data_IF_522985559621
#
_entry.id   IF_522985559621
#
_cell.length_a   1.000
_cell.length_b   1.000
_cell.length_c   1.000
_cell.angle_alpha   90.00
_cell.angle_beta   90.00
_cell.angle_gamma   90.00
#
_symmetry.space_group_name_H-M   'P 1'
#
loop_
_entity.id
_entity.type
_entity.pdbx_description
1 polymer ?
#
# COMPACT_ATOMS: atom_id res chain seq x y z
N UNK A 1 -14.27 9.16 -4.33
CA UNK A 1 -15.23 10.62 -3.31
C UNK A 1 -13.56 10.38 -2.01
N UNK A 2 -13.27 11.94 -1.84
CA UNK A 2 -12.29 12.20 -1.00
C UNK A 2 -13.23 12.45 0.28
N UNK A 3 -12.96 11.97 1.26
CA UNK A 3 -13.11 12.18 2.79
C UNK A 3 -12.45 13.29 3.52
N UNK A 4 -12.28 14.23 4.46
CA UNK A 4 -11.60 15.31 5.29
C UNK A 4 -10.45 16.10 4.24
N UNK A 5 -9.43 16.38 4.65
CA UNK A 5 -8.73 17.11 4.32
C UNK A 5 -7.39 16.40 3.52
N UNK A 6 -6.75 17.01 2.47
CA UNK A 6 -5.75 16.45 0.98
C UNK A 6 -5.12 14.73 1.18
N UNK A 7 -5.44 14.37 1.30
CA UNK A 7 -4.37 12.59 1.56
C UNK A 7 -4.86 12.07 2.44
N UNK A 8 -6.05 12.43 3.20
CA UNK A 8 -6.95 11.98 4.47
C UNK A 8 -7.34 10.65 4.17
N UNK A 9 -8.54 10.22 3.63
CA UNK A 9 -9.36 9.42 3.17
C UNK A 9 -9.48 9.57 1.74
N UNK A 10 -9.54 8.73 0.90
CA UNK A 10 -10.51 8.70 -0.59
C UNK A 10 -10.73 7.04 -0.61
N UNK A 11 -11.98 7.33 -1.25
CA UNK A 11 -13.04 6.13 -1.49
C UNK A 11 -13.00 6.19 -3.68
N UNK A 12 -11.90 4.83 -3.71
CA UNK A 12 -11.71 5.28 -5.36
C UNK A 12 -12.34 4.36 -5.85
N UNK A 13 -13.34 4.61 -6.87
CA UNK A 13 -14.69 3.89 -8.12
C UNK A 13 -13.32 3.58 -9.05
N UNK A 14 -14.11 2.48 -9.60
CA UNK A 14 -13.85 2.33 -10.92
C UNK A 14 -14.80 1.28 -11.51
N UNK A 15 -15.09 2.40 -13.03
CA UNK A 15 -16.27 1.34 -13.82
C UNK A 15 -17.52 1.62 -13.16
N UNK A 16 -18.02 2.56 -11.72
CA UNK A 16 -19.06 2.25 -10.92
C UNK A 16 -18.91 0.85 -10.14
N UNK A 17 -17.93 0.58 -9.63
CA UNK A 17 -17.76 -0.55 -8.42
C UNK A 17 -17.02 0.17 -7.50
N UNK A 18 -17.17 -0.99 -6.43
CA UNK A 18 -17.22 0.14 -4.82
C UNK A 18 -15.55 0.08 -4.66
N UNK A 19 -15.47 0.65 -3.81
CA UNK A 19 -14.23 1.00 -3.40
C UNK A 19 -12.47 -0.73 -2.91
N UNK A 20 -13.79 -1.32 -2.24
CA UNK A 20 -13.13 -2.25 -1.48
C UNK A 20 -13.25 -4.08 -2.82
N UNK A 21 -13.39 -3.36 -4.37
CA UNK A 21 -13.13 -3.95 -5.35
C UNK A 21 -12.25 -3.52 -6.12
N UNK A 22 -11.30 -2.38 -5.91
CA UNK A 22 -10.12 -2.46 -6.18
C UNK A 22 -8.76 -2.67 -5.80
N UNK A 23 -7.78 -3.47 -6.40
CA UNK A 23 -6.37 -3.25 -6.18
C UNK A 23 -5.62 -2.58 -5.98
N UNK A 24 -4.94 -1.96 -5.04
CA UNK A 24 -3.82 -0.98 -4.73
C UNK A 24 -2.59 -1.40 -4.87
N UNK A 25 -1.64 -1.06 -6.15
CA UNK A 25 -0.14 -1.80 -6.23
C UNK A 25 0.67 -0.52 -6.15
N UNK A 26 1.78 -0.78 -5.74
CA UNK A 26 2.96 -0.12 -5.87
C UNK A 26 4.27 -0.93 -6.75
N UNK A 27 4.41 -0.42 -7.50
CA UNK A 27 5.63 -1.34 -8.49
C UNK A 27 4.92 -2.57 -8.83
N UNK A 28 3.65 -2.92 -9.42
CA UNK A 28 3.33 -4.10 -9.16
C UNK A 28 3.11 -4.73 -8.05
N UNK A 29 3.39 -4.87 -6.51
CA UNK A 29 3.36 -5.41 -5.31
C UNK A 29 2.21 -5.10 -4.50
N UNK A 30 0.78 -5.80 -4.41
CA UNK A 30 -0.42 -5.36 -3.24
C UNK A 30 0.22 -4.82 -2.45
N UNK A 31 -0.53 -3.66 -1.94
CA UNK A 31 -0.34 -2.72 -0.65
C UNK A 31 -2.07 -2.41 -0.66
N UNK A 32 -2.84 -3.18 -1.06
CA UNK A 32 -4.30 -3.23 -0.48
C UNK A 32 -4.30 -3.56 0.96
N UNK A 33 -5.29 -2.40 1.86
CA UNK A 33 -5.28 -3.15 2.95
C UNK A 33 -6.62 -3.58 3.14
N UNK A 34 -6.46 -5.33 3.63
CA UNK A 34 -7.69 -6.59 3.19
C UNK A 34 -8.84 -6.23 4.12
N UNK A 35 -8.65 -5.37 5.23
CA UNK A 35 -9.50 -4.97 6.70
C UNK A 35 -10.32 -3.71 5.94
N UNK A 36 -10.07 -2.97 5.21
CA UNK A 36 -10.74 -2.40 4.30
C UNK A 36 -10.55 -1.23 3.27
N UNK A 37 -10.97 -0.94 2.50
CA UNK A 37 -11.06 0.12 1.30
C UNK A 37 -10.69 1.19 1.55
N UNK A 38 -11.60 1.40 2.97
CA UNK A 38 -11.51 3.20 2.74
C UNK A 38 -9.83 3.99 3.22
N UNK A 39 -9.23 2.97 3.86
CA UNK A 39 -7.71 3.33 3.72
C UNK A 39 -6.79 3.84 2.36
N UNK A 40 -7.08 3.33 1.48
CA UNK A 40 -6.22 3.52 -0.17
C UNK A 40 -5.27 4.94 0.02
N UNK A 41 -5.55 5.41 0.86
CA UNK A 41 -4.62 6.79 0.74
C UNK A 41 -3.12 6.91 1.90
N UNK A 42 -3.73 5.89 3.09
CA UNK A 42 -2.25 6.19 3.64
C UNK A 42 -1.03 5.35 3.13
N UNK A 43 -0.52 5.37 1.31
CA UNK A 43 0.67 5.11 0.60
C UNK A 43 1.99 5.34 1.46
N UNK A 44 2.73 4.43 1.34
CA UNK A 44 3.80 4.56 2.10
C UNK A 44 4.96 5.40 1.32
N UNK A 45 4.40 6.02 0.03
CA UNK A 45 5.00 6.92 -0.58
C UNK A 45 4.69 8.53 -0.68
N UNK A 46 5.86 9.40 -0.81
CA UNK A 46 5.35 11.02 -1.44
C UNK A 46 4.99 11.10 -2.99
N UNK A 47 4.41 12.00 -3.03
CA UNK A 47 4.06 12.44 -4.63
C UNK A 47 5.46 13.00 -5.44
N UNK A 48 6.44 12.88 -4.45
CA UNK A 48 7.86 13.54 -5.17
C UNK A 48 8.21 11.88 -5.70
N UNK A 49 8.06 10.72 -5.44
CA UNK A 49 8.65 9.48 -5.66
C UNK A 49 7.73 9.01 -6.89
N UNK A 50 6.48 9.16 -7.17
CA UNK A 50 5.53 9.11 -8.30
C UNK A 50 6.27 9.58 -9.74
N UNK A 51 6.41 8.40 -10.16
CA UNK A 51 6.34 8.52 -12.06
C UNK A 51 5.28 8.87 -12.67
N UNK A 52 4.63 7.84 -12.45
CA UNK A 52 2.81 7.84 -13.51
C UNK A 52 2.02 6.72 -12.76
N UNK A 53 0.79 6.74 -12.96
CA UNK A 53 -0.04 6.31 -12.54
C UNK A 53 -0.80 4.78 -13.43
N UNK A 54 -0.75 4.03 -13.42
CA UNK A 54 -1.60 3.23 -14.50
C UNK A 54 -3.08 2.73 -13.88
N UNK A 55 -4.14 2.63 -14.52
CA UNK A 55 -5.25 2.39 -14.37
C UNK A 55 -5.98 1.13 -15.43
N UNK A 56 -5.91 0.22 -14.77
CA UNK A 56 -5.66 -1.33 -15.11
C UNK A 56 -7.52 -1.61 -14.77
N UNK A 57 -8.36 -1.66 -16.21
CA UNK A 57 -9.54 -2.08 -16.23
C UNK A 57 -9.74 -3.23 -16.89
N UNK A 58 -10.93 -3.80 -16.33
CA UNK A 58 -11.84 -5.22 -17.14
C UNK A 58 -10.59 -6.22 -16.37
N UNK A 59 -10.53 -6.98 -17.61
CA UNK A 59 -9.70 -8.26 -17.69
C UNK A 59 -8.10 -8.11 -17.36
N UNK A 60 -7.38 -7.28 -17.70
CA UNK A 60 -6.13 -6.43 -17.05
C UNK A 60 -5.90 -6.42 -15.37
N UNK A 61 -6.62 -5.86 -14.92
CA UNK A 61 -6.80 -6.41 -13.55
C UNK A 61 -6.87 -7.71 -12.60
N UNK A 62 -7.27 -8.28 -13.34
CA UNK A 62 -7.54 -10.31 -12.63
C UNK A 62 -5.94 -10.41 -12.41
N UNK A 63 -5.29 -10.46 -13.63
CA UNK A 63 -3.94 -10.50 -12.84
C UNK A 63 -3.06 -10.54 -11.35
N UNK A 64 -4.20 -9.48 -10.64
CA UNK A 64 -3.83 -8.88 -9.29
C UNK A 64 -4.70 -10.00 -8.66
N UNK A 65 -5.45 -10.63 -8.73
CA UNK A 65 -6.63 -11.66 -7.61
C UNK A 65 -7.50 -11.13 -7.94
N UNK A 66 -8.50 -11.43 -6.87
CA UNK A 66 -10.42 -11.41 -6.48
C UNK A 66 -10.09 -10.41 -6.08
N UNK A 67 -9.57 -9.13 -5.42
CA UNK A 67 -9.68 -8.16 -5.08
C UNK A 67 -9.90 -6.91 -6.18
N UNK A 68 -9.15 -7.19 -7.35
CA UNK A 68 -8.70 -6.62 -8.51
C UNK A 68 -10.41 -6.87 -9.53
N UNK A 69 -11.55 -7.21 -9.18
CA UNK A 69 -12.59 -7.13 -9.53
C UNK A 69 -13.28 -6.30 -10.11
N UNK A 70 -13.10 -5.18 -10.17
CA UNK A 70 -13.45 -3.79 -10.96
C UNK A 70 -12.07 -2.96 -12.00
N UNK A 71 -10.95 -3.03 -11.25
CA UNK A 71 -9.79 -2.91 -11.81
C UNK A 71 -8.64 -2.91 -10.99
N UNK A 72 -7.39 -2.05 -10.94
CA UNK A 72 -6.50 -2.30 -10.30
C UNK A 72 -5.42 -0.55 -10.31
N UNK A 73 -5.03 -0.02 -9.82
CA UNK A 73 -4.18 1.34 -9.58
C UNK A 73 -3.12 1.11 -9.38
N UNK A 74 -2.04 0.70 -10.20
CA UNK A 74 -0.65 0.39 -10.01
C UNK A 74 0.21 1.97 -9.81
N UNK A 75 0.72 2.56 -8.93
CA UNK A 75 1.47 3.66 -8.44
C UNK A 75 2.90 2.76 -8.85
N UNK A 76 3.73 3.75 -10.16
CA UNK A 76 4.55 3.44 -10.50
C UNK A 76 5.45 4.70 -10.12
N UNK A 77 6.94 4.26 -9.34
CA UNK A 77 7.69 4.87 -8.74
C UNK A 77 8.87 5.30 -9.57
N UNK A 78 9.43 6.55 -9.31
CA UNK A 78 10.95 6.95 -10.06
C UNK A 78 11.85 6.34 -9.90
N UNK A 79 12.48 5.86 -10.92
CA UNK A 79 13.75 4.71 -10.93
C UNK A 79 15.11 6.32 -10.64
N UNK A 80 16.06 6.31 -10.19
CA UNK A 80 17.21 6.96 -10.39
C UNK A 80 17.60 6.26 -11.66
N UNK A 81 17.84 7.55 -11.86
CA UNK A 81 18.92 7.38 -13.04
C UNK A 81 20.30 7.99 -12.99
N UNK A 82 20.64 9.10 -11.99
CA UNK A 82 22.09 10.25 -11.91
C UNK A 82 21.80 10.56 -10.41
N UNK A 83 22.86 10.95 -9.71
CA UNK A 83 22.81 11.54 -8.29
C UNK A 83 21.46 12.91 -8.73
N UNK A 84 20.85 13.02 -7.29
CA UNK A 84 19.86 14.32 -7.53
C UNK A 84 19.61 14.12 -6.04
N UNK A 85 19.14 15.33 -5.78
CA UNK A 85 18.30 15.74 -4.54
C UNK A 85 17.38 17.09 -4.58
N UNK A 86 16.38 15.98 -4.20
CA UNK A 86 14.89 17.45 -4.38
C UNK A 86 14.23 17.99 -3.28
N UNK A 87 13.76 18.66 -2.70
CA UNK A 87 13.04 18.76 -1.72
C UNK A 87 11.87 20.09 -1.65
N UNK A 88 11.11 19.89 -0.80
CA UNK A 88 10.12 20.79 -1.28
C UNK A 88 8.84 21.04 0.10
N UNK A 89 8.96 22.19 0.39
CA UNK A 89 7.92 22.58 1.29
C UNK A 89 7.06 23.67 1.43
N UNK A 90 5.39 23.09 1.30
CA UNK A 90 4.00 23.97 1.44
C UNK A 90 3.56 24.48 2.59
N UNK A 91 3.04 25.60 2.41
CA UNK A 91 1.83 25.89 3.44
C UNK A 91 0.73 26.47 3.03
N UNK A 92 -0.24 26.38 3.80
CA UNK A 92 -1.83 26.98 3.37
C UNK A 92 -2.87 27.48 4.61
N UNK A 93 -4.01 27.51 4.48
CA UNK A 93 -4.63 27.77 5.27
C UNK A 93 -4.73 27.21 6.04
N UNK A 94 -5.62 27.34 7.30
CA UNK A 94 -5.87 26.59 8.55
C UNK A 94 -5.02 25.62 9.02
N UNK A 95 -3.39 26.38 9.51
CA UNK A 95 -1.89 25.80 9.71
C UNK A 95 -1.78 24.91 8.81
N UNK A 96 -1.82 24.67 7.78
CA UNK A 96 -1.93 23.72 6.62
C UNK A 96 0.03 23.76 6.32
N UNK A 97 0.43 22.79 6.69
CA UNK A 97 2.18 22.78 6.49
C UNK A 97 2.53 21.70 5.89
N UNK A 98 3.41 21.32 4.69
CA UNK A 98 3.80 20.03 3.91
C UNK A 98 5.56 20.40 4.08
N UNK A 99 6.31 19.03 3.98
CA UNK A 99 7.61 19.31 3.37
C UNK A 99 7.90 17.81 3.10
N UNK A 100 8.52 17.74 1.84
CA UNK A 100 9.34 16.16 1.69
C UNK A 100 10.57 16.61 1.36
N UNK A 101 11.44 15.31 1.51
CA UNK A 101 12.43 15.54 0.19
C UNK A 101 13.03 14.11 -0.06
N UNK A 102 13.81 13.99 -1.23
CA UNK A 102 14.15 12.64 -1.58
C UNK A 102 15.51 12.84 -2.35
N UNK A 103 16.47 11.47 -1.83
CA UNK A 103 18.20 11.70 -2.14
C UNK A 103 18.10 10.92 -3.10
N UNK A 104 18.53 10.89 -4.06
CA UNK A 104 19.48 9.17 -5.46
C UNK A 104 20.38 9.46 -5.76
N UNK A 105 20.76 8.33 -6.41
CA UNK A 105 21.96 7.74 -6.82
C UNK A 105 21.56 6.86 -7.59
N UNK A 106 22.84 6.50 -8.95
CA UNK A 106 22.65 5.52 -10.02
C UNK A 106 24.19 6.27 -10.32
N UNK A 107 24.62 4.44 -10.64
CA UNK A 107 25.84 4.73 -10.76
C UNK A 107 26.33 2.64 -11.81
N UNK A 108 27.03 2.83 -12.74
CA UNK A 108 27.58 1.98 -13.37
C UNK A 108 28.71 1.43 -13.00
N UNK A 109 28.85 -0.33 -12.49
CA UNK A 109 30.26 -0.96 -12.16
C UNK A 109 30.10 -2.25 -12.67
N UNK A 110 31.25 -1.85 -13.86
CA UNK A 110 31.28 -3.44 -15.33
C UNK A 110 29.86 -3.82 -15.81
N UNK A 111 29.32 -4.58 -15.45
CA UNK A 111 28.22 -5.07 -15.87
C UNK A 111 26.43 -4.58 -14.99
N UNK A 112 26.75 -4.19 -13.92
CA UNK A 112 26.00 -3.95 -12.78
C UNK A 112 25.33 -2.31 -12.94
N UNK A 113 24.42 -2.19 -13.31
CA UNK A 113 23.68 -0.92 -13.58
C UNK A 113 22.75 -0.61 -11.59
N UNK A 114 23.23 0.43 -10.62
CA UNK A 114 22.59 0.53 -9.39
C UNK A 114 22.25 1.55 -9.20
N UNK A 115 20.76 1.73 -9.09
CA UNK A 115 20.12 2.65 -8.10
C UNK A 115 19.53 2.43 -6.97
N UNK A 116 19.63 3.97 -6.62
CA UNK A 116 18.66 4.04 -5.35
C UNK A 116 18.26 5.33 -4.96
N UNK A 117 16.93 5.09 -4.19
CA UNK A 117 16.07 6.53 -3.63
C UNK A 117 16.21 6.11 -2.18
N UNK A 118 15.77 7.15 -1.68
CA UNK A 118 15.34 7.30 -0.29
C UNK A 118 14.98 8.71 -0.48
N UNK A 119 13.30 8.69 0.47
CA UNK A 119 12.54 10.14 0.45
C UNK A 119 11.79 9.94 1.61
N UNK A 120 11.55 11.19 2.11
CA UNK A 120 10.45 11.31 3.62
C UNK A 120 9.59 12.34 3.34
N UNK A 121 8.59 12.64 3.75
CA UNK A 121 7.56 13.52 3.67
C UNK A 121 6.83 13.17 5.33
N UNK A 122 6.42 14.75 5.55
CA UNK A 122 5.52 15.29 6.49
C UNK A 122 4.38 16.06 5.66
N UNK A 123 3.12 15.92 6.48
CA UNK A 123 2.25 17.27 5.97
C UNK A 123 1.17 16.81 7.26
N UNK A 124 0.59 18.65 7.80
CA UNK A 124 -0.15 18.25 8.67
C UNK A 124 -1.11 19.62 8.28
N UNK A 125 -2.70 19.72 8.69
CA UNK A 125 -3.32 20.51 9.04
C UNK A 125 -3.99 20.66 9.91
N UNK A 126 -4.78 22.09 10.46
CA UNK A 126 -5.81 21.99 11.69
C UNK A 126 -7.18 21.72 11.32
N UNK A 127 -7.51 21.79 10.38
CA UNK A 127 -8.67 21.87 9.57
C UNK A 127 -9.13 23.10 9.42
N UNK A 128 -10.28 22.81 8.17
CA UNK A 128 -11.24 24.24 7.55
C UNK A 128 -12.44 24.12 8.24
N UNK A 129 -13.17 22.95 8.84
CA UNK A 129 -14.03 22.61 9.79
C UNK A 129 -13.65 21.78 11.00
N UNK A 130 -14.65 21.97 12.00
CA UNK A 130 -14.75 20.87 13.31
C UNK A 130 -14.47 19.46 13.02
N UNK A 131 -13.50 19.03 13.83
CA UNK A 131 -12.80 17.70 13.64
C UNK A 131 -12.35 17.56 12.44
N UNK A 132 -11.58 18.00 11.58
CA UNK A 132 -11.28 17.85 9.83
C UNK A 132 -9.76 18.20 10.53
N UNK A 133 -8.98 18.10 11.03
CA UNK A 133 -7.11 18.04 11.47
C UNK A 133 -6.44 16.74 11.14
N UNK A 134 -6.01 16.64 10.49
CA UNK A 134 -4.73 15.83 10.38
C UNK A 134 -3.68 16.09 10.23
N UNK A 135 -2.39 14.48 10.61
CA UNK A 135 -1.33 14.74 10.56
C UNK A 135 -0.61 13.58 9.84
N UNK A 136 -0.02 13.49 8.73
CA UNK A 136 0.64 12.35 8.29
C UNK A 136 2.38 12.41 7.82
N UNK A 137 2.94 11.33 8.16
CA UNK A 137 4.41 11.17 8.00
C UNK A 137 4.39 9.97 6.91
N UNK A 138 5.58 9.60 6.17
CA UNK A 138 5.54 8.69 5.08
C UNK A 138 7.41 8.96 4.87
N UNK A 139 7.60 7.14 5.16
CA UNK A 139 8.87 7.34 4.16
C UNK A 139 9.21 5.92 3.42
N UNK A 140 10.19 5.98 2.19
CA UNK A 140 10.35 5.15 1.33
C UNK A 140 11.60 4.91 0.99
N UNK A 141 11.94 3.85 0.50
CA UNK A 141 13.32 3.48 0.09
C UNK A 141 13.31 2.27 -1.17
N UNK A 142 14.03 2.76 -2.14
CA UNK A 142 13.62 1.41 -3.26
C UNK A 142 15.44 1.40 -3.73
N UNK A 143 16.02 0.35 -4.17
CA UNK A 143 17.43 -0.15 -4.43
C UNK A 143 16.71 -1.11 -5.60
N UNK A 144 17.41 -0.48 -6.85
CA UNK A 144 16.97 -1.50 -7.92
C UNK A 144 18.83 -2.06 -8.06
N UNK A 145 18.92 -2.89 -8.87
CA UNK A 145 19.83 -3.75 -9.45
C UNK A 145 19.61 -4.48 -10.84
N UNK A 146 20.34 -3.83 -11.45
CA UNK A 146 20.45 -4.65 -13.13
C UNK A 146 21.74 -5.10 -13.58
N UNK A 147 21.61 -6.64 -14.26
CA UNK A 147 23.25 -7.14 -14.46
C UNK A 147 22.88 -7.94 -15.81
N UNK A 148 23.88 -6.93 -16.86
CA UNK A 148 23.99 -7.13 -18.01
C UNK A 148 22.73 -7.57 -18.85
N UNK A 149 21.44 -6.60 -18.56
CA UNK A 149 20.30 -6.58 -18.62
C UNK A 149 19.46 -7.69 -18.82
N UNK A 150 19.80 -8.84 -18.12
CA UNK A 150 19.68 -10.06 -18.12
C UNK A 150 18.50 -10.18 -16.01
N UNK A 151 19.19 -9.88 -15.94
CA UNK A 151 19.05 -9.99 -14.40
C UNK A 151 18.82 -9.09 -13.40
N UNK A 152 17.72 -8.61 -13.20
CA UNK A 152 17.25 -7.14 -12.38
C UNK A 152 16.42 -7.81 -10.37
N UNK A 153 16.78 -6.91 -10.02
CA UNK A 153 16.41 -7.04 -8.35
C UNK A 153 15.91 -6.17 -7.86
N UNK A 154 14.45 -5.85 -7.60
CA UNK A 154 13.88 -4.22 -6.72
C UNK A 154 13.97 -4.64 -6.02
N UNK A 155 14.18 -4.06 -4.58
CA UNK A 155 13.95 -4.54 -2.95
C UNK A 155 13.59 -3.07 -2.73
N UNK A 156 12.06 -2.43 -1.84
CA UNK A 156 11.65 -1.31 -1.79
C UNK A 156 10.85 -1.92 -0.26
N UNK A 157 11.40 -0.76 0.58
CA UNK A 157 11.31 -0.41 1.74
C UNK A 157 10.03 0.71 1.72
N UNK A 158 9.11 0.57 2.84
CA UNK A 158 7.65 1.95 2.96
C UNK A 158 7.25 1.62 4.29
N UNK A 159 7.11 3.13 4.80
CA UNK A 159 6.67 3.46 5.92
C UNK A 159 5.53 4.33 6.27
N UNK A 160 4.55 4.69 6.41
CA UNK A 160 3.38 5.75 6.65
C UNK A 160 2.30 5.49 8.10
N UNK A 161 2.48 6.49 8.71
CA UNK A 161 1.59 7.17 9.89
C UNK A 161 0.72 8.29 9.95
N UNK A 162 -0.94 8.07 9.55
CA UNK A 162 -1.39 9.38 9.74
C UNK A 162 -2.33 9.01 11.06
N UNK A 163 -3.26 10.39 11.09
CA UNK A 163 -3.76 10.68 12.50
C UNK A 163 -5.01 11.24 12.19
N UNK A 164 -6.37 11.42 12.10
CA UNK A 164 -7.12 12.03 11.43
C UNK A 164 -8.44 12.71 11.91
N UNK A 165 -9.00 13.87 12.80
CA UNK A 165 -10.44 13.94 12.82
C UNK A 165 -11.49 13.45 11.61
N UNK A 166 -12.55 12.15 11.94
CA UNK A 166 -13.21 12.45 11.21
C UNK A 166 -14.45 12.47 11.36
N UNK A 167 -14.82 13.44 10.79
CA UNK A 167 -15.77 13.90 10.52
C UNK A 167 -17.02 13.44 10.35
N UNK A 168 -17.71 12.55 11.05
CA UNK A 168 -18.98 11.94 9.77
C UNK A 168 -18.53 11.35 8.95
N UNK A 169 -17.52 10.25 9.19
CA UNK A 169 -17.05 9.68 8.02
C UNK A 169 -17.87 8.34 7.91
N UNK A 170 -18.00 7.96 8.61
CA UNK A 170 -18.29 6.59 9.23
C UNK A 170 -20.18 6.42 9.69
N UNK A 171 -20.04 7.31 10.31
CA UNK A 171 -21.57 7.77 10.88
C UNK A 171 -22.32 9.66 10.86
N UNK A 172 -23.61 9.83 10.03
CA UNK A 172 -23.62 10.68 10.35
C UNK A 172 -24.18 12.03 11.51
N UNK A 173 -24.12 10.83 12.50
CA UNK A 173 -24.81 11.17 13.84
C UNK A 173 -23.30 11.74 14.59
N UNK A 174 -22.34 11.30 14.30
CA UNK A 174 -21.08 11.67 14.83
C UNK A 174 -19.98 12.50 14.17
N UNK A 175 -19.89 13.94 14.82
CA UNK A 175 -18.95 14.51 13.99
C UNK A 175 -17.31 14.60 14.78
N UNK A 176 -17.16 13.53 15.82
CA UNK A 176 -16.12 13.53 16.35
C UNK A 176 -15.72 12.27 16.68
N UNK A 177 -15.62 11.68 15.47
CA UNK A 177 -14.97 10.70 15.22
C UNK A 177 -13.35 10.91 15.07
N UNK A 178 -12.68 9.82 15.34
CA UNK A 178 -11.20 10.05 14.92
C UNK A 178 -10.68 8.71 14.33
N UNK A 179 -9.28 8.74 13.77
CA UNK A 179 -8.73 7.88 13.56
C UNK A 179 -7.54 7.70 13.35
N UNK A 180 -6.45 6.71 13.55
CA UNK A 180 -4.97 6.35 13.18
C UNK A 180 -4.61 5.41 12.55
N UNK A 181 -4.08 5.47 11.55
CA UNK A 181 -3.48 4.28 11.09
C UNK A 181 -1.79 4.00 10.53
N UNK A 182 -1.41 2.93 10.63
CA UNK A 182 0.16 2.29 10.65
C UNK A 182 0.21 1.70 9.11
N UNK A 183 0.81 2.32 8.36
CA UNK A 183 1.27 1.07 7.34
C UNK A 183 3.02 1.14 6.84
N UNK A 184 3.65 -0.36 6.87
CA UNK A 184 4.63 -0.69 6.64
C UNK A 184 4.29 -2.09 5.84
N UNK A 185 5.13 -1.59 4.46
CA UNK A 185 5.35 -2.70 3.35
C UNK A 185 7.08 -2.81 3.33
N UNK A 186 7.49 -4.15 3.10
CA UNK A 186 8.36 -4.33 2.51
C UNK A 186 8.25 -5.76 1.19
N UNK A 187 9.02 -5.41 -0.16
CA UNK A 187 9.13 -6.02 -1.21
C UNK A 187 10.45 -6.42 -1.61
N UNK A 188 10.48 -7.69 -2.48
CA UNK A 188 11.55 -8.18 -3.15
C UNK A 188 10.99 -8.46 -4.30
N UNK A 189 10.88 -8.13 -5.71
CA UNK A 189 10.64 -8.63 -7.10
C UNK A 189 12.53 -9.27 -7.24
N UNK A 190 12.44 -9.81 -8.36
CA UNK A 190 13.26 -10.42 -9.36
C UNK A 190 12.37 -10.97 -10.45
N UNK A 191 13.47 -10.26 -11.46
CA UNK A 191 13.25 -10.61 -12.84
C UNK A 191 14.42 -11.41 -13.58
N UNK A 192 14.45 -12.47 -13.95
CA UNK A 192 15.44 -13.11 -14.81
C UNK A 192 14.58 -13.31 -16.52
N UNK A 193 15.64 -12.76 -17.12
CA UNK A 193 15.29 -12.56 -19.19
C UNK A 193 16.08 -12.89 -19.82
N UNK A 194 16.24 -12.44 -21.29
CA UNK A 194 17.09 -12.15 -22.10
C UNK A 194 17.08 -11.06 -22.19
N UNK A 195 18.24 -10.75 -23.07
CA UNK A 195 18.31 -9.07 -23.50
C UNK A 195 16.71 -8.99 -24.49
N UNK A 196 16.49 -9.57 -25.44
CA UNK A 196 15.55 -9.19 -26.69
C UNK A 196 13.86 -9.56 -25.68
N UNK A 197 14.20 -9.91 -24.00
CA UNK A 197 12.93 -10.26 -23.62
C UNK A 197 11.43 -10.81 -24.36
N UNK A 198 11.99 -11.75 -24.85
CA UNK A 198 10.91 -13.14 -25.18
C UNK A 198 11.23 -13.59 -24.53
N UNK A 199 11.31 -14.28 -23.15
CA UNK A 199 11.33 -15.13 -22.12
C UNK A 199 11.43 -14.04 -20.54
N UNK A 200 10.78 -13.85 -19.85
CA UNK A 200 10.98 -13.58 -18.50
C UNK A 200 10.26 -14.33 -17.66
N UNK A 201 11.17 -14.91 -16.11
CA UNK A 201 10.46 -15.41 -15.20
C UNK A 201 10.89 -14.60 -14.15
N UNK A 202 10.00 -13.63 -13.24
CA UNK A 202 9.66 -13.11 -12.37
C UNK A 202 9.07 -13.35 -10.55
N UNK A 203 9.50 -14.16 -9.95
CA UNK A 203 9.53 -14.13 -8.66
C UNK A 203 9.34 -13.05 -7.64
N UNK A 204 8.38 -12.88 -7.23
CA UNK A 204 8.00 -11.83 -5.88
C UNK A 204 7.87 -12.41 -4.49
N UNK A 205 8.17 -11.81 -3.61
CA UNK A 205 7.90 -11.48 -2.18
C UNK A 205 7.33 -10.37 -1.71
N UNK A 206 6.57 -10.30 -1.22
CA UNK A 206 6.00 -8.95 -0.13
C UNK A 206 5.41 -9.17 1.28
N UNK A 207 5.59 -7.93 2.28
CA UNK A 207 5.13 -7.94 3.90
C UNK A 207 4.29 -6.67 3.51
N UNK A 208 3.42 -6.58 3.98
CA UNK A 208 2.51 -5.30 4.65
C UNK A 208 2.04 -5.61 6.18
N UNK A 209 2.41 -4.80 6.70
CA UNK A 209 1.65 -4.31 8.45
C UNK A 209 0.95 -3.47 8.20
N UNK A 210 -0.14 -3.25 8.83
CA UNK A 210 -1.47 -2.46 8.95
C UNK A 210 -1.63 -2.25 10.25
N UNK A 211 -1.70 -1.36 11.16
CA UNK A 211 -2.22 -1.03 12.60
C UNK A 211 -3.60 0.05 12.24
N UNK A 212 -4.70 -0.43 13.05
CA UNK A 212 -5.74 0.89 13.03
C UNK A 212 -6.12 1.17 14.42
N UNK A 213 -6.32 2.43 14.22
CA UNK A 213 -6.77 2.77 15.63
C UNK A 213 -8.06 3.60 15.74
N UNK A 214 -9.05 3.21 15.57
CA UNK A 214 -10.66 3.64 15.06
C UNK A 214 -11.38 4.03 16.91
N UNK A 215 -11.76 5.70 16.71
CA UNK A 215 -12.39 5.99 17.97
C UNK A 215 -14.01 6.77 17.54
N UNK A 216 -15.00 6.50 17.55
CA UNK A 216 -16.22 7.03 17.53
C UNK A 216 -16.75 8.29 18.22
N UNK A 217 -16.05 8.06 19.78
CA UNK A 217 -16.04 9.50 19.81
C UNK A 217 -14.28 9.80 20.22
N UNK A 218 -13.75 10.28 19.87
CA UNK A 218 -12.21 11.20 19.92
C UNK A 218 -12.12 11.58 21.41
N UNK A 219 -11.06 10.83 21.53
CA UNK A 219 -10.64 10.95 23.28
C UNK A 219 -11.23 10.25 24.47
N UNK A 220 -12.09 9.39 23.71
CA UNK A 220 -13.23 8.37 25.36
C UNK A 220 -12.96 6.96 24.42
N UNK A 221 -11.91 6.55 25.68
CA UNK A 221 -11.52 5.30 25.29
C UNK A 221 -12.71 4.18 25.93
N UNK A 222 -12.51 2.91 24.93
CA UNK A 222 -12.98 1.76 25.75
C UNK A 222 -14.39 0.84 24.45
N UNK A 223 -14.44 0.19 24.60
CA UNK A 223 -15.40 -0.63 23.80
C UNK A 223 -16.49 0.15 23.72
N UNK A 224 -17.01 -0.18 24.86
CA UNK A 224 -18.54 0.66 24.71
C UNK A 224 -18.31 2.03 24.26
N UNK A 225 -17.58 2.78 23.87
CA UNK A 225 -17.58 4.20 23.55
C UNK A 225 -17.54 4.18 22.26
N UNK A 226 -17.26 2.40 21.39
CA UNK A 226 -16.92 2.64 20.16
C UNK A 226 -15.57 2.67 19.55
N UNK A 227 -14.64 2.48 19.92
CA UNK A 227 -13.16 2.55 20.10
C UNK A 227 -12.76 0.50 19.49
N UNK A 228 -12.33 1.38 18.69
CA UNK A 228 -11.56 -0.24 17.70
C UNK A 228 -10.18 -0.39 17.13
N UNK A 229 -9.58 -1.62 17.96
CA UNK A 229 -7.90 -1.78 17.42
C UNK A 229 -8.08 -2.55 16.38
N UNK A 230 -6.83 -2.54 14.94
CA UNK A 230 -6.72 -3.66 14.26
C UNK A 230 -4.92 -3.79 14.46
N UNK A 231 -4.76 -4.88 13.95
CA UNK A 231 -3.15 -5.29 14.07
C UNK A 231 -3.33 -6.40 12.50
N UNK A 232 -2.75 -5.67 11.54
CA UNK A 232 -2.68 -6.95 10.37
C UNK A 232 -1.68 -6.95 9.72
N UNK A 233 -0.91 -8.60 9.57
CA UNK A 233 -0.16 -9.10 8.81
C UNK A 233 -0.47 -9.54 7.21
N UNK A 234 -0.09 -9.29 6.53
CA UNK A 234 0.23 -9.76 5.08
C UNK A 234 1.26 -10.02 4.98
N UNK A 235 1.68 -11.40 4.30
CA UNK A 235 2.51 -12.13 3.53
C UNK A 235 2.25 -13.17 2.29
N UNK A 236 3.00 -12.31 1.55
CA UNK A 236 2.67 -12.81 -0.21
C UNK A 236 3.83 -12.89 -0.99
N UNK A 237 3.52 -13.97 -1.55
CA UNK A 237 4.77 -14.32 -2.53
C UNK A 237 4.08 -14.71 -4.17
N UNK A 238 4.73 -14.36 -5.12
CA UNK A 238 4.36 -14.86 -6.62
C UNK A 238 5.51 -14.61 -7.77
N UNK A 239 4.87 -16.00 -8.83
CA UNK A 239 5.60 -16.02 -9.70
C UNK A 239 4.82 -15.54 -10.97
N UNK A 240 5.60 -14.58 -11.87
CA UNK A 240 5.01 -14.45 -13.11
C UNK A 240 6.32 -15.00 -14.15
N UNK A 241 5.81 -15.44 -15.39
CA UNK A 241 6.51 -15.84 -16.15
C UNK A 241 5.73 -15.64 -17.46
N UNK A 242 6.51 -15.17 -18.61
CA UNK A 242 6.21 -15.11 -19.83
C UNK A 242 7.03 -15.42 -21.26
N UNK A 243 6.66 -16.06 -22.34
CA UNK A 243 7.53 -16.12 -23.48
C UNK A 243 6.57 -15.76 -24.79
N UNK A 244 7.32 -14.93 -25.71
CA UNK A 244 6.87 -15.17 -26.78
C UNK A 244 7.52 -16.26 -27.60
N UNK A 245 6.42 -16.60 -28.81
CA UNK A 245 7.25 -17.65 -29.53
C UNK A 245 5.91 -17.83 -31.01
N UNK A 246 6.03 -18.85 -31.53
CA UNK A 246 5.87 -18.66 -33.18
C UNK A 246 3.96 -18.39 -33.22
N UNK A 247 3.30 -18.61 -32.17
CA UNK A 247 1.43 -18.65 -32.13
C UNK A 247 1.52 -17.09 -31.27
N UNK A 248 2.75 -16.26 -30.66
CA UNK A 248 2.42 -15.36 -29.51
C UNK A 248 2.87 -15.28 -28.52
N UNK A 249 2.07 -14.71 -27.81
CA UNK A 249 3.01 -14.48 -26.31
C UNK A 249 1.95 -15.75 -24.88
N UNK A 250 2.61 -15.72 -24.42
CA UNK A 250 1.79 -16.57 -23.41
C UNK A 250 2.59 -15.80 -22.11
N UNK A 251 1.40 -15.86 -21.36
CA UNK A 251 1.96 -15.53 -20.15
C UNK A 251 1.24 -16.45 -18.85
N UNK A 252 1.96 -16.81 -17.41
CA UNK A 252 1.45 -17.65 -16.61
C UNK A 252 1.69 -16.54 -14.98
N UNK A 253 0.44 -16.91 -14.42
CA UNK A 253 0.85 -16.02 -13.01
C UNK A 253 1.06 -17.04 -11.83
N UNK A 254 0.97 -16.64 -10.60
CA UNK A 254 0.87 -17.49 -9.64
C UNK A 254 1.32 -16.45 -8.46
N UNK A 255 0.35 -16.42 -7.70
CA UNK A 255 0.20 -15.71 -5.99
C UNK A 255 -0.40 -16.65 -4.85
N UNK A 256 0.04 -16.55 -3.41
CA UNK A 256 -0.11 -16.85 -3.10
C UNK A 256 -0.06 -15.48 -1.51
N UNK A 257 -0.63 -15.54 -0.69
CA UNK A 257 -0.64 -14.98 0.45
C UNK A 257 -1.10 -15.25 1.49
N UNK A 258 -1.09 -15.02 2.92
CA UNK A 258 -1.44 -14.99 3.93
C UNK A 258 -1.69 -13.84 5.03
N UNK A 259 -3.26 -13.57 4.87
CA UNK A 259 -3.35 -12.66 5.71
C UNK A 259 -4.01 -12.89 7.53
N UNK A 260 -3.32 -12.10 8.43
CA UNK A 260 -3.97 -12.57 9.90
C UNK A 260 -3.89 -11.20 10.45
N UNK A 261 -5.20 -11.01 10.93
CA UNK A 261 -5.46 -10.29 11.53
C UNK A 261 -5.55 -10.44 13.12
N UNK A 262 -5.18 -9.78 14.38
CA UNK A 262 -5.62 -9.39 15.66
C UNK A 262 -6.35 -8.17 15.47
N UNK A 263 -7.49 -8.05 16.75
CA UNK A 263 -8.54 -7.12 16.58
C UNK A 263 -9.16 -7.66 17.64
N UNK A 264 -10.20 -5.77 18.36
CA UNK A 264 -10.80 -5.60 19.25
C UNK A 264 -12.54 -6.53 18.74
N UNK A 265 -12.62 -6.45 17.66
CA UNK A 265 -14.35 -6.75 16.64
C UNK A 265 -14.13 -7.58 15.92
N UNK A 266 -12.77 -7.50 15.07
CA UNK A 266 -13.11 -8.54 13.81
C UNK A 266 -12.60 -9.88 14.19
N UNK A 267 -12.98 -11.11 13.84
CA UNK A 267 -12.46 -12.56 13.71
C UNK A 267 -12.99 -13.31 14.68
N UNK A 268 -12.72 -14.29 14.78
CA UNK A 268 -13.05 -15.43 16.07
C UNK A 268 -12.30 -14.77 17.13
N UNK A 269 -13.38 -14.93 18.30
CA UNK A 269 -12.67 -14.92 19.68
C UNK A 269 -11.62 -15.84 20.49
N UNK A 270 -10.72 -15.39 20.73
CA UNK A 270 -9.62 -15.87 21.21
C UNK A 270 -10.02 -16.29 22.58
N UNK A 271 -9.21 -17.64 23.31
CA UNK A 271 -9.50 -17.80 24.85
C UNK A 271 -8.10 -16.69 25.30
N UNK A 272 -8.29 -16.04 27.19
CA UNK A 272 -8.21 -15.29 27.70
C UNK A 272 -6.68 -15.40 27.15
N UNK A 273 -6.18 -16.44 27.79
CA UNK A 273 -5.17 -16.93 27.62
C UNK A 273 -3.94 -16.28 26.50
N UNK A 274 -4.83 -16.15 25.52
CA UNK A 274 -4.19 -16.19 23.99
C UNK A 274 -4.42 -14.39 23.57
N UNK A 275 -5.37 -13.85 24.72
CA UNK A 275 -5.15 -12.50 24.56
C UNK A 275 -3.52 -11.71 23.86
N UNK A 276 -3.75 -10.40 23.48
CA UNK A 276 -2.15 -9.39 23.18
C UNK A 276 -2.64 -8.21 23.94
N UNK A 277 -1.67 -8.39 24.27
CA UNK A 277 -1.47 -6.40 24.70
C UNK A 277 -1.75 -5.36 23.78
N UNK A 278 -2.24 -4.23 23.58
CA UNK A 278 -1.99 -3.29 22.76
C UNK A 278 -1.28 -2.00 23.09
N UNK A 279 -0.24 -1.87 22.55
CA UNK A 279 0.75 -1.09 22.85
C UNK A 279 0.27 0.38 22.76
N UNK A 280 0.79 1.08 24.29
CA UNK A 280 0.05 2.12 24.46
C UNK A 280 -1.10 2.80 25.09
N UNK A 281 -1.99 0.97 25.15
CA UNK A 281 -3.54 1.07 25.50
C UNK A 281 -3.46 0.28 26.63
N UNK A 282 -4.42 0.08 27.71
CA UNK A 282 -4.89 -0.93 28.67
C UNK A 282 -5.52 -1.88 28.03
N UNK A 283 -5.86 -1.90 26.68
CA UNK A 283 -6.99 -2.59 26.04
C UNK A 283 -6.07 -4.00 25.54
N UNK A 284 -6.67 -4.98 25.02
CA UNK A 284 -6.27 -6.06 24.01
C UNK A 284 -6.89 -6.73 23.19
N UNK A 285 -6.16 -7.43 21.86
CA UNK A 285 -6.74 -7.68 20.62
C UNK A 285 -7.43 -9.13 21.63
N UNK A 286 -8.41 -9.38 21.24
CA UNK A 286 -9.10 -10.75 21.84
C UNK A 286 -9.92 -11.25 21.04
N UNK A 287 -9.71 -10.90 19.50
CA UNK A 287 -10.42 -11.61 18.69
C UNK A 287 -8.84 -11.87 17.41
N UNK A 288 -9.21 -12.74 16.56
CA UNK A 288 -8.28 -13.33 15.58
C UNK A 288 -8.81 -13.67 14.30
N UNK A 289 -8.51 -13.80 13.17
CA UNK A 289 -8.69 -13.97 11.66
C UNK A 289 -7.87 -13.97 11.06
N UNK A 290 -7.66 -15.35 10.07
CA UNK A 290 -7.27 -15.29 8.95
C UNK A 290 -7.48 -16.02 7.86
N UNK A 291 -6.62 -15.78 6.49
CA UNK A 291 -7.20 -15.99 5.41
C UNK A 291 -5.89 -16.52 4.28
N UNK A 292 -6.24 -17.77 3.37
CA UNK A 292 -4.96 -17.51 2.30
C UNK A 292 -5.77 -17.66 1.12
N UNK A 293 -4.91 -16.64 0.14
CA UNK A 293 -5.66 -16.59 -0.81
C UNK A 293 -4.73 -16.97 -1.72
N UNK A 294 -5.01 -17.55 -2.88
CA UNK A 294 -4.15 -18.21 -4.08
C UNK A 294 -5.09 -18.15 -5.24
N UNK A 295 -3.97 -17.16 -6.08
CA UNK A 295 -4.48 -16.76 -7.71
C UNK A 295 -3.46 -17.67 -8.69
N UNK A 296 -4.42 -18.02 -9.69
CA UNK A 296 -3.64 -18.65 -11.41
C UNK A 296 -3.84 -18.12 -12.46
N UNK A 297 -3.17 -17.66 -13.00
CA UNK A 297 -3.59 -16.58 -14.26
C UNK A 297 -2.65 -17.47 -15.25
N UNK A 298 -3.48 -17.95 -16.63
CA UNK A 298 -2.87 -18.25 -17.73
C UNK A 298 -3.56 -17.28 -18.68
N UNK A 299 -3.02 -16.56 -19.14
CA UNK A 299 -3.12 -15.88 -20.85
C UNK A 299 -2.70 -16.25 -21.77
N UNK A 300 -2.95 -16.09 -23.01
CA UNK A 300 -2.42 -16.34 -24.33
C UNK A 300 -2.77 -15.11 -25.47
N UNK A 301 -1.77 -14.36 -25.53
CA UNK A 301 -1.86 -13.59 -27.13
C UNK A 301 -1.83 -13.79 -28.06
N UNK A 302 -2.77 -14.49 -28.66
CA UNK A 302 -2.29 -14.70 -30.73
C UNK A 302 -1.63 -13.63 -31.68
N UNK A 303 -0.67 -14.32 -32.24
CA UNK A 303 -0.64 -13.30 -33.42
C UNK A 303 -0.94 -13.65 -34.88
#
# INVERSE_FOLDING_TARGET
RQRGGFGVQTDISINGGTFDQITILLNGVNISNPQTGHNASDFPVALADIDHIEVLEGAASRLFGTSAFNGAINIVTKKAKSEGVSASVEGGSFGSFGAQGRVQTAFETGKWTQAYSVSGGYKRSDGGTENSDFEKGQGYGNLSFSYDQRFDIIAQLGIASQSYGANTFYSANYNNQYEKTDHGMASLNLSLHNQEKTWEIAPQFYYNKFKDHYQLKRGIAGAAAGENYHDLDVYGGGLNANVAWALGKTAVGFDISKECIYSTALGEELAEKDYKDISGSDRQYTRKGERTNTNIMLEHNFI
#
